data_IF_846033506626
#
_entry.id   IF_846033506626
#
_cell.length_a   1.000
_cell.length_b   1.000
_cell.length_c   1.000
_cell.angle_alpha   90.00
_cell.angle_beta   90.00
_cell.angle_gamma   90.00
#
_symmetry.space_group_name_H-M   'P 1'
#
loop_
_entity.id
_entity.type
_entity.pdbx_description
1 polymer ?
#
# COMPACT_ATOMS: atom_id res chain seq x y z
N UNK A 1 -7.19 -26.24 17.69
CA UNK A 1 -7.63 -25.72 16.34
C UNK A 1 -6.64 -25.42 15.66
N UNK A 2 -5.64 -25.59 14.92
CA UNK A 2 -4.82 -24.57 14.03
C UNK A 2 -6.08 -23.45 13.47
N UNK A 3 -5.95 -22.14 13.57
CA UNK A 3 -7.36 -21.78 12.73
C UNK A 3 -6.56 -21.61 11.34
N UNK A 4 -7.59 -22.40 10.22
CA UNK A 4 -7.02 -22.27 8.59
C UNK A 4 -6.69 -21.01 8.66
N UNK A 5 -5.39 -21.17 7.99
CA UNK A 5 -5.24 -19.65 7.22
C UNK A 5 -5.98 -18.74 6.28
N UNK A 6 -7.22 -18.05 6.87
CA UNK A 6 -8.48 -17.89 5.70
C UNK A 6 -7.49 -16.35 4.83
N UNK A 7 -7.61 -16.63 3.48
CA UNK A 7 -7.00 -15.41 2.84
C UNK A 7 -8.27 -14.43 2.06
N UNK A 8 -7.66 -13.55 2.06
CA UNK A 8 -8.91 -12.56 1.19
C UNK A 8 -8.26 -11.58 0.22
N UNK A 9 -9.14 -11.47 -0.55
CA UNK A 9 -9.21 -10.35 -1.34
C UNK A 9 -8.28 -8.55 -1.48
N UNK A 10 -7.24 -8.35 -1.53
CA UNK A 10 -6.97 -6.32 -1.33
C UNK A 10 -7.17 -5.99 -2.46
N UNK A 11 -7.73 -5.13 -2.50
CA UNK A 11 -7.29 -3.93 -3.69
C UNK A 11 -6.32 -3.05 -3.28
N UNK A 12 -4.81 -3.02 -4.34
CA UNK A 12 -3.97 -2.20 -4.30
C UNK A 12 -4.29 -1.02 -4.50
N UNK A 13 -4.98 0.05 -5.26
CA UNK A 13 -5.79 0.91 -5.48
C UNK A 13 -7.46 0.63 -4.73
N UNK A 14 -7.10 1.14 -4.13
CA UNK A 14 -8.46 1.64 -3.21
C UNK A 14 -9.70 1.48 -3.95
N UNK A 15 -10.92 0.78 -3.71
CA UNK A 15 -12.29 1.33 -4.19
C UNK A 15 -12.61 2.83 -3.79
N UNK A 16 -12.60 3.27 -2.70
CA UNK A 16 -12.69 4.92 -2.53
C UNK A 16 -11.76 5.46 -3.83
N UNK A 17 -10.86 4.89 -4.26
CA UNK A 17 -10.33 5.75 -4.93
C UNK A 17 -10.03 5.23 -6.50
N UNK A 18 -11.22 4.78 -6.71
CA UNK A 18 -11.67 4.02 -7.78
C UNK A 18 -10.93 2.87 -8.47
N UNK A 19 -10.24 1.70 -7.51
CA UNK A 19 -10.04 0.47 -7.99
C UNK A 19 -11.07 0.05 -7.98
N UNK A 20 -10.94 -0.82 -9.34
CA UNK A 20 -11.62 -2.01 -10.00
C UNK A 20 -11.33 -3.39 -9.64
N UNK A 21 -12.24 -4.39 -9.63
CA UNK A 21 -12.00 -5.76 -9.26
C UNK A 21 -11.75 -6.66 -9.75
N UNK A 22 -10.96 -5.89 -11.03
CA UNK A 22 -10.01 -6.90 -11.89
C UNK A 22 -8.24 -7.07 -11.09
N UNK A 23 -8.49 -8.49 -12.02
CA UNK A 23 -7.23 -9.22 -10.91
C UNK A 23 -5.67 -8.20 -11.08
N UNK A 24 -5.29 -7.50 -11.89
CA UNK A 24 -4.19 -6.54 -12.06
C UNK A 24 -4.17 -5.68 -10.73
N UNK A 25 -5.66 -5.59 -10.00
CA UNK A 25 -5.57 -4.88 -9.07
C UNK A 25 -5.98 -4.83 -7.95
N UNK A 26 -6.14 -6.73 -8.15
CA UNK A 26 -6.19 -7.43 -6.97
C UNK A 26 -5.21 -8.38 -6.66
N UNK A 27 -4.94 -8.46 -5.01
CA UNK A 27 -3.97 -9.05 -4.44
C UNK A 27 -4.50 -9.91 -3.47
N UNK A 28 -4.28 -11.54 -3.72
CA UNK A 28 -4.65 -12.39 -2.09
C UNK A 28 -3.73 -12.61 -0.76
N UNK A 29 -4.38 -12.18 0.02
CA UNK A 29 -3.19 -11.56 0.97
C UNK A 29 -4.00 -12.45 2.45
N UNK A 30 -3.21 -13.04 3.31
CA UNK A 30 -3.47 -13.65 4.81
C UNK A 30 -4.36 -12.77 5.49
N UNK A 31 -5.87 -13.20 6.03
CA UNK A 31 -6.71 -12.11 6.29
C UNK A 31 -5.82 -11.34 7.57
N UNK A 32 -4.65 -12.13 8.57
CA UNK A 32 -4.12 -10.93 9.37
C UNK A 32 -3.58 -9.72 9.02
N UNK A 33 -2.67 -9.95 7.57
CA UNK A 33 -1.96 -8.96 7.05
C UNK A 33 -3.00 -8.03 6.18
N UNK A 34 -4.18 -8.28 5.74
CA UNK A 34 -5.04 -7.77 4.99
C UNK A 34 -5.92 -7.04 6.47
N UNK A 35 -6.05 -7.31 7.37
CA UNK A 35 -6.49 -6.80 8.55
C UNK A 35 -5.64 -5.61 9.13
N UNK A 36 -4.30 -6.41 9.29
CA UNK A 36 -2.87 -5.07 9.02
C UNK A 36 -3.41 -4.00 8.94
N UNK A 37 -3.18 -4.29 7.81
CA UNK A 37 -2.92 -2.89 6.47
C UNK A 37 -4.16 -2.21 6.63
N UNK A 38 -5.43 -2.15 6.62
CA UNK A 38 -6.43 -1.76 7.22
C UNK A 38 -6.17 -0.89 8.39
N UNK A 39 -5.70 -1.39 9.20
CA UNK A 39 -5.62 -1.13 10.94
C UNK A 39 -5.09 0.15 10.85
N UNK A 40 -3.49 -0.20 10.30
CA UNK A 40 -2.33 0.49 10.26
C UNK A 40 -2.50 1.98 8.95
N UNK A 41 -3.10 1.81 7.97
CA UNK A 41 -3.30 2.17 6.81
C UNK A 41 -4.66 2.90 6.14
N UNK A 42 -5.43 2.63 6.79
CA UNK A 42 -7.15 3.11 6.82
C UNK A 42 -7.23 3.34 4.97
N UNK A 43 -6.76 2.32 4.20
CA UNK A 43 -7.13 2.30 2.58
C UNK A 43 -6.20 3.57 2.23
N UNK A 44 -5.01 4.10 2.80
CA UNK A 44 -4.20 5.08 2.09
C UNK A 44 -3.70 4.00 0.81
N UNK A 45 -3.15 4.89 -0.16
CA UNK A 45 -2.47 4.51 -1.17
C UNK A 45 -0.90 3.96 -0.90
N UNK A 46 -0.51 3.38 -1.55
CA UNK A 46 1.39 2.22 -1.35
C UNK A 46 1.83 4.16 -0.81
N UNK A 47 1.96 4.90 -1.54
CA UNK A 47 2.82 6.00 -1.26
C UNK A 47 2.53 6.30 0.09
N UNK A 48 1.20 6.87 0.64
CA UNK A 48 0.89 6.90 2.05
C UNK A 48 1.19 5.98 2.96
N UNK A 49 1.18 4.93 2.60
CA UNK A 49 1.55 3.70 3.85
C UNK A 49 2.89 4.04 4.08
N UNK A 50 3.67 4.23 3.31
CA UNK A 50 5.28 3.69 2.85
C UNK A 50 5.36 5.20 4.39
N UNK A 51 4.80 6.61 3.76
CA UNK A 51 5.40 7.70 4.42
C UNK A 51 4.83 7.08 5.87
N UNK A 52 3.94 6.87 5.81
CA UNK A 52 3.09 6.30 7.60
C UNK A 52 3.89 5.56 8.51
N UNK A 53 4.85 4.64 7.38
CA UNK A 53 5.80 3.30 7.69
C UNK A 53 6.83 4.06 8.32
N UNK A 54 7.22 5.33 7.90
CA UNK A 54 8.50 5.79 8.18
C UNK A 54 8.14 7.38 9.20
N UNK A 55 7.16 7.81 9.28
CA UNK A 55 6.64 8.32 10.58
C UNK A 55 6.09 7.46 11.60
N UNK A 56 5.80 6.06 11.63
CA UNK A 56 5.67 4.95 12.68
C UNK A 56 7.37 4.95 13.31
N UNK A 57 8.15 4.83 12.15
CA UNK A 57 9.95 4.45 12.40
C UNK A 57 10.49 5.63 13.06
N UNK A 58 10.24 6.62 13.42
CA UNK A 58 10.54 8.19 13.27
C UNK A 58 11.42 8.08 14.45
N UNK A 59 11.39 7.48 15.33
CA UNK A 59 12.44 7.03 16.71
C UNK A 59 13.89 6.57 16.60
N UNK A 60 13.45 5.89 15.25
CA UNK A 60 14.10 4.76 14.59
C UNK A 60 15.40 5.14 13.57
N UNK A 61 14.92 5.65 12.97
CA UNK A 61 15.62 6.76 12.12
C UNK A 61 16.03 7.84 11.97
N UNK A 62 16.93 8.25 11.49
CA UNK A 62 17.79 9.61 12.08
C UNK A 62 17.06 10.42 10.60
N UNK A 63 16.96 11.86 10.95
CA UNK A 63 16.00 12.41 10.14
C UNK A 63 16.59 12.84 9.51
N UNK A 64 17.87 12.93 8.54
CA UNK A 64 18.53 12.80 7.41
C UNK A 64 17.64 12.01 6.03
N UNK A 65 18.22 10.49 6.79
CA UNK A 65 17.44 9.39 6.11
C UNK A 65 16.33 9.46 6.21
N UNK A 66 15.31 10.06 6.88
CA UNK A 66 14.02 10.12 6.99
C UNK A 66 13.30 11.13 5.98
N UNK A 67 14.07 11.49 5.58
CA UNK A 67 13.86 13.27 4.58
C UNK A 67 14.24 12.77 3.28
N UNK A 68 15.40 11.90 3.42
CA UNK A 68 15.90 11.43 1.91
C UNK A 68 14.99 10.67 1.51
N UNK A 69 14.34 9.22 2.27
CA UNK A 69 13.28 8.42 1.56
C UNK A 69 11.70 9.07 1.70
N UNK A 70 11.82 9.87 2.32
CA UNK A 70 10.43 10.62 1.68
C UNK A 70 10.70 11.26 0.42
N UNK A 71 11.67 12.14 0.01
CA UNK A 71 11.99 12.90 -1.19
C UNK A 71 11.92 11.58 -2.52
N UNK A 72 13.07 10.66 -1.90
CA UNK A 72 12.97 9.15 -3.05
C UNK A 72 11.78 8.88 -3.38
N UNK A 73 10.94 8.65 -2.30
CA UNK A 73 9.38 8.41 -2.47
C UNK A 73 8.66 8.72 -3.08
N UNK A 74 8.74 10.25 -3.30
CA UNK A 74 7.56 11.26 -4.21
C UNK A 74 8.75 11.47 -5.24
N UNK A 75 9.72 11.95 -5.84
CA UNK A 75 11.01 12.48 -6.32
C UNK A 75 11.54 10.93 -7.48
N UNK A 76 10.95 9.75 -7.34
CA UNK A 76 11.36 9.08 -7.86
C UNK A 76 10.34 8.02 -8.01
N UNK A 77 9.44 8.15 -8.96
CA UNK A 77 8.99 7.24 -10.21
C UNK A 77 8.77 5.52 -9.23
N UNK A 78 8.42 5.74 -8.32
CA UNK A 78 7.39 4.44 -7.46
C UNK A 78 6.08 4.86 -8.00
N UNK A 79 5.63 3.90 -9.27
CA UNK A 79 4.60 4.04 -10.16
C UNK A 79 3.50 4.41 -9.18
N UNK A 80 2.86 6.20 -9.73
CA UNK A 80 1.60 6.57 -9.41
C UNK A 80 0.69 5.39 -9.23
N UNK A 81 -0.14 4.51 -8.03
CA UNK A 81 -0.64 3.69 -8.35
C UNK A 81 -1.68 3.83 -9.29
N UNK A 82 -1.90 5.15 -9.68
CA UNK A 82 -3.07 5.92 -10.25
C UNK A 82 -2.61 5.70 -11.94
N UNK A 83 -1.32 5.74 -12.24
CA UNK A 83 -0.42 5.68 -13.84
C UNK A 83 -0.37 4.42 -13.74
N UNK A 84 -0.23 3.36 -12.78
CA UNK A 84 0.35 1.95 -13.44
C UNK A 84 -1.30 1.44 -13.23
N UNK A 85 -2.63 1.41 -12.43
CA UNK A 85 -4.05 1.22 -12.46
C UNK A 85 -4.59 1.59 -13.94
N UNK A 86 -3.90 3.03 -14.54
CA UNK A 86 -4.28 3.35 -15.92
C UNK A 86 -3.78 2.61 -16.90
N UNK A 87 -2.61 2.78 -16.89
CA UNK A 87 -1.69 1.77 -18.24
C UNK A 87 -2.00 0.32 -18.00
N UNK A 88 -1.94 -0.60 -16.85
CA UNK A 88 -2.38 -1.95 -16.52
C UNK A 88 -4.02 -2.48 -16.44
N UNK A 89 -4.54 -1.83 -15.77
CA UNK A 89 -6.10 -2.36 -14.88
C UNK A 89 -7.18 -1.42 -16.03
N UNK A 90 -6.57 -0.33 -17.08
CA UNK A 90 -8.14 0.15 -17.96
C UNK A 90 -7.80 0.21 -19.27
N UNK A 91 -7.54 -0.85 -19.72
CA UNK A 91 -7.16 -0.98 -21.06
C UNK A 91 -8.35 -0.76 -21.91
#
# INVERSE_FOLDING_TARGET
MRKEEQYSKHHILPKSMFGSSEPCNIEILKNSTHRALHTLFQNRMIAEQLITTVELSDKALREDVREWLIDTLTSKNIHDPYVWYKDECIR
#
